data_IF_186643128455
#
_entry.id   IF_186643128455
#
_cell.length_a   1.000
_cell.length_b   1.000
_cell.length_c   1.000
_cell.angle_alpha   90.00
_cell.angle_beta   90.00
_cell.angle_gamma   90.00
#
_symmetry.space_group_name_H-M   'P 1'
#
loop_
_entity.id
_entity.type
_entity.pdbx_description
1 polymer ?
#
# COMPACT_ATOMS: atom_id res chain seq x y z
N UNK A 1 9.13 32.18 -4.61
CA UNK A 1 9.68 32.08 -3.83
C UNK A 1 11.20 32.42 -4.10
N UNK A 2 11.59 32.70 -5.20
CA UNK A 2 13.45 33.33 -6.07
C UNK A 2 13.13 34.87 -6.01
N UNK A 3 11.87 35.28 -5.84
CA UNK A 3 11.71 36.93 -5.70
C UNK A 3 12.07 37.31 -4.16
N UNK A 4 11.81 36.35 -2.93
CA UNK A 4 12.41 37.03 -1.87
C UNK A 4 13.64 37.09 -1.50
N UNK A 5 14.52 36.42 -2.44
CA UNK A 5 15.99 36.22 -2.19
C UNK A 5 16.51 37.13 -2.82
N UNK A 6 15.73 37.53 -3.77
CA UNK A 6 16.63 38.42 -5.05
C UNK A 6 15.92 40.18 -4.17
N UNK A 7 15.07 40.30 -3.70
CA UNK A 7 14.16 41.02 -2.95
C UNK A 7 15.81 41.61 -2.08
N UNK A 8 16.09 40.85 -1.51
CA UNK A 8 17.44 41.31 0.31
C UNK A 8 18.55 41.25 -1.04
N UNK A 9 19.24 42.74 0.00
CA UNK A 9 20.26 43.15 -0.97
C UNK A 9 21.56 42.36 -0.63
N UNK A 10 21.95 41.97 0.29
CA UNK A 10 22.66 41.24 0.59
C UNK A 10 22.77 39.62 -0.18
N UNK A 11 21.80 39.20 -0.38
CA UNK A 11 21.37 37.73 -0.40
C UNK A 11 21.98 37.44 -1.94
N UNK A 12 21.19 38.51 -2.47
CA UNK A 12 20.92 38.89 -4.06
C UNK A 12 22.76 38.91 -4.34
N UNK A 13 23.93 39.34 -3.81
CA UNK A 13 25.21 39.80 -4.15
C UNK A 13 26.04 38.17 -3.99
N UNK A 14 25.40 36.82 -3.20
CA UNK A 14 26.05 36.18 -2.90
C UNK A 14 26.45 35.55 -4.17
N UNK A 15 27.52 34.74 -4.73
CA UNK A 15 27.75 34.04 -6.12
C UNK A 15 26.78 32.87 -5.76
N UNK A 16 26.30 32.13 -6.60
CA UNK A 16 25.48 30.89 -6.28
C UNK A 16 24.41 30.93 -5.82
N UNK A 17 23.72 31.89 -5.23
CA UNK A 17 22.57 32.38 -4.07
C UNK A 17 21.43 31.00 -4.48
N UNK A 18 20.87 30.91 -6.11
CA UNK A 18 20.16 30.33 -6.81
C UNK A 18 20.31 28.86 -6.68
N UNK A 19 21.54 28.35 -6.57
CA UNK A 19 22.01 27.22 -6.14
C UNK A 19 21.61 26.57 -5.40
N UNK A 20 22.61 27.56 -3.88
CA UNK A 20 22.59 27.35 -2.92
C UNK A 20 20.61 27.47 -1.97
N UNK A 21 19.73 28.16 -2.53
CA UNK A 21 18.64 28.46 -2.42
C UNK A 21 17.79 26.74 -2.91
N UNK A 22 18.25 26.59 -3.98
CA UNK A 22 17.35 25.38 -4.85
C UNK A 22 18.05 24.52 -3.34
N UNK A 23 19.13 23.89 -3.29
CA UNK A 23 20.00 22.91 -2.39
C UNK A 23 19.16 23.10 -0.72
N UNK A 24 19.07 24.23 -0.37
CA UNK A 24 18.00 24.49 0.53
C UNK A 24 16.88 23.98 0.39
N UNK A 25 15.84 24.30 -0.49
CA UNK A 25 14.73 23.82 -0.58
C UNK A 25 14.65 22.23 -0.74
N UNK A 26 15.94 21.95 -1.64
CA UNK A 26 15.63 20.39 -1.68
C UNK A 26 15.71 19.44 -0.34
N UNK A 27 16.49 20.37 0.36
CA UNK A 27 16.68 19.62 1.54
C UNK A 27 15.55 19.80 2.76
N UNK A 28 14.83 20.92 2.65
CA UNK A 28 13.59 21.16 3.25
C UNK A 28 12.73 20.04 2.97
N UNK A 29 12.87 19.48 1.62
CA UNK A 29 12.06 18.80 1.39
C UNK A 29 12.00 17.24 1.85
N UNK A 30 13.39 16.87 1.44
CA UNK A 30 13.55 15.52 1.85
C UNK A 30 13.39 15.62 3.33
N UNK A 31 14.08 16.66 4.30
CA UNK A 31 13.38 16.60 5.77
C UNK A 31 12.50 16.53 6.15
N UNK A 32 11.30 17.06 5.50
CA UNK A 32 10.11 17.20 5.61
C UNK A 32 9.85 15.45 5.30
N UNK A 33 9.65 15.08 3.93
CA UNK A 33 9.61 13.87 3.98
C UNK A 33 9.75 12.64 5.04
N UNK A 34 11.35 13.39 5.46
CA UNK A 34 11.76 12.37 6.78
C UNK A 34 10.81 12.75 8.27
N UNK A 35 11.05 13.75 8.31
CA UNK A 35 9.59 14.13 9.51
C UNK A 35 8.21 13.86 9.69
N UNK A 36 7.58 13.93 8.46
CA UNK A 36 6.62 13.93 7.77
C UNK A 36 6.29 12.50 6.85
N UNK A 37 6.86 11.49 7.58
CA UNK A 37 7.09 10.30 7.28
C UNK A 37 5.74 10.35 6.56
N UNK A 38 4.94 9.85 5.45
CA UNK A 38 3.98 9.93 4.60
C UNK A 38 3.28 8.39 5.52
N UNK A 39 2.79 8.44 6.81
CA UNK A 39 2.41 7.69 7.06
C UNK A 39 1.53 6.56 6.02
N UNK A 40 2.57 5.36 5.80
CA UNK A 40 2.53 4.37 4.69
C UNK A 40 1.38 3.90 4.45
N UNK A 41 0.78 5.00 3.55
CA UNK A 41 -0.64 4.58 2.74
C UNK A 41 -0.75 3.52 2.01
N UNK A 42 -1.29 2.32 2.31
CA UNK A 42 -1.44 1.44 1.46
C UNK A 42 -2.43 1.18 1.02
N UNK A 43 -2.70 0.69 -0.58
CA UNK A 43 -3.66 -0.03 -0.96
C UNK A 43 -4.78 -0.66 0.00
N UNK A 44 -6.29 -0.27 -0.05
CA UNK A 44 -6.94 -1.07 0.92
C UNK A 44 -7.75 -1.92 -0.03
N UNK A 45 -8.28 -1.30 -0.96
CA UNK A 45 -9.34 -2.33 -2.29
C UNK A 45 -9.90 -0.53 -2.88
N UNK A 46 -10.95 -1.31 -3.78
CA UNK A 46 -11.44 -0.12 -4.27
C UNK A 46 -12.67 0.35 -4.06
N UNK A 47 -13.78 1.15 -4.06
CA UNK A 47 -14.26 2.37 -3.59
C UNK A 47 -15.77 1.28 -4.24
N UNK A 48 -16.79 1.03 -2.78
CA UNK A 48 -17.80 0.33 -3.01
C UNK A 48 -18.97 0.79 -3.72
N UNK A 49 -18.72 2.23 -4.11
CA UNK A 49 -19.99 2.88 -5.20
C UNK A 49 -19.81 2.15 -6.43
N UNK A 50 -20.64 1.43 -7.21
CA UNK A 50 -20.57 0.55 -8.44
C UNK A 50 -20.12 1.47 -9.46
N UNK A 51 -20.70 3.07 -9.41
CA UNK A 51 -20.28 4.20 -10.55
C UNK A 51 -19.18 4.69 -10.38
N UNK A 52 -18.29 4.28 -9.20
CA UNK A 52 -16.78 4.58 -9.02
C UNK A 52 -16.07 3.62 -8.86
N UNK A 53 -14.93 3.41 -9.65
CA UNK A 53 -13.91 2.01 -9.40
C UNK A 53 -12.72 2.22 -9.08
N UNK A 54 -12.46 3.26 -8.32
CA UNK A 54 -10.74 4.33 -7.89
C UNK A 54 -10.64 3.00 -6.65
N UNK A 55 -9.65 3.13 -6.88
CA UNK A 55 -8.43 2.15 -5.94
C UNK A 55 -8.22 3.47 -4.61
N UNK A 56 -8.79 2.80 -3.35
CA UNK A 56 -8.67 3.22 -2.12
C UNK A 56 -7.06 2.95 -1.02
N UNK A 57 -7.03 3.86 -0.56
CA UNK A 57 -5.66 3.91 0.18
C UNK A 57 -5.41 4.95 1.20
N UNK A 58 -5.29 4.11 2.27
CA UNK A 58 -5.25 4.44 3.77
C UNK A 58 -3.95 4.34 4.77
N UNK A 59 -3.85 4.88 5.93
CA UNK A 59 -2.89 4.90 6.75
C UNK A 59 -3.11 3.90 7.27
N UNK A 60 -1.99 3.48 8.40
CA UNK A 60 -2.66 2.55 9.09
C UNK A 60 -3.32 2.94 10.48
N UNK A 61 -4.50 1.77 11.11
CA UNK A 61 -5.12 2.57 12.35
C UNK A 61 -5.94 3.23 11.84
N UNK A 62 -6.30 3.87 10.57
CA UNK A 62 -7.31 4.81 9.92
C UNK A 62 -8.63 4.04 10.00
N UNK A 63 -9.89 4.27 10.50
CA UNK A 63 -10.83 3.57 10.32
C UNK A 63 -11.95 3.80 9.52
N UNK A 64 -11.85 4.86 8.84
CA UNK A 64 -12.76 5.56 7.98
C UNK A 64 -12.03 6.03 6.54
N UNK A 65 -12.59 6.08 5.44
CA UNK A 65 -11.66 6.74 4.41
C UNK A 65 -12.74 7.55 3.26
N UNK A 66 -12.39 8.66 2.79
CA UNK A 66 -13.11 9.17 2.35
C UNK A 66 -12.56 9.04 0.42
N UNK A 67 -13.80 8.87 -0.62
CA UNK A 67 -13.54 8.33 -1.92
C UNK A 67 -12.87 9.94 -2.52
N UNK A 68 -11.84 9.67 -2.92
CA UNK A 68 -11.45 11.14 -3.29
C UNK A 68 -12.39 11.59 -4.60
N UNK A 69 -13.35 10.71 -5.14
CA UNK A 69 -13.36 10.97 -6.82
C UNK A 69 -15.44 10.99 -6.49
N UNK A 70 -16.01 10.47 -5.31
CA UNK A 70 -17.14 10.53 -5.20
C UNK A 70 -17.98 11.07 -3.94
N UNK A 71 -16.92 10.96 -3.40
CA UNK A 71 -16.74 12.10 -1.97
C UNK A 71 -17.74 10.92 -0.75
N UNK A 72 -18.07 10.22 -1.55
CA UNK A 72 -18.54 9.08 -0.09
C UNK A 72 -17.26 8.64 0.91
N UNK A 73 -17.79 8.31 1.92
CA UNK A 73 -17.35 8.07 2.95
C UNK A 73 -17.77 6.31 3.61
N UNK A 74 -16.07 5.57 3.49
CA UNK A 74 -16.61 4.14 4.18
C UNK A 74 -15.88 3.77 5.25
N UNK A 75 -15.52 2.75 5.66
CA UNK A 75 -15.26 2.15 6.76
C UNK A 75 -13.92 1.20 6.23
N UNK A 76 -12.76 1.68 6.38
CA UNK A 76 -11.37 0.69 6.13
C UNK A 76 -11.95 -1.11 5.73
N UNK A 77 -12.09 -1.37 6.57
CA UNK A 77 -12.91 -2.75 7.05
C UNK A 77 -13.84 -3.20 5.69
N UNK A 78 -14.51 -2.68 5.70
CA UNK A 78 -15.66 -2.48 4.53
C UNK A 78 -15.29 -3.11 2.87
N UNK A 79 -14.15 -1.62 2.88
CA UNK A 79 -13.58 -2.08 1.49
C UNK A 79 -12.34 -3.02 1.51
N UNK A 80 -11.87 -3.25 2.56
CA UNK A 80 -10.54 -4.40 2.61
C UNK A 80 -11.56 -5.66 2.50
N UNK A 81 -12.90 -5.91 2.97
CA UNK A 81 -13.46 -7.29 2.88
C UNK A 81 -14.27 -6.86 1.69
N UNK A 82 -14.65 -6.05 0.92
CA UNK A 82 -15.08 -6.19 -0.44
C UNK A 82 -14.12 -6.36 -0.88
N UNK A 83 -12.46 -5.84 -1.23
CA UNK A 83 -11.34 -6.36 -2.25
C UNK A 83 -11.18 -7.82 -2.16
N UNK A 84 -11.45 -8.52 -0.71
CA UNK A 84 -11.35 -9.71 -0.46
C UNK A 84 -12.23 -10.68 -1.29
N UNK A 85 -13.71 -10.36 -0.94
CA UNK A 85 -14.55 -11.02 -1.69
C UNK A 85 -14.38 -11.01 -3.37
N UNK A 86 -14.26 -10.29 -4.17
CA UNK A 86 -13.70 -10.41 -5.37
C UNK A 86 -12.70 -11.16 -5.62
N UNK A 87 -11.60 -10.67 -4.65
CA UNK A 87 -10.02 -11.45 -5.40
C UNK A 87 -10.59 -13.32 -5.17
N UNK A 88 -11.36 -13.44 -3.96
CA UNK A 88 -11.78 -15.06 -4.06
C UNK A 88 -12.43 -14.98 -5.07
N UNK A 89 -13.46 -14.24 -5.65
CA UNK A 89 -14.48 -14.38 -6.59
C UNK A 89 -13.65 -14.51 -8.68
N UNK A 90 -12.90 -13.73 -8.04
CA UNK A 90 -12.02 -13.53 -9.84
C UNK A 90 -11.03 -14.77 -9.69
N UNK A 91 -10.78 -15.42 -8.70
CA UNK A 91 -9.75 -15.93 -8.61
C UNK A 91 -8.04 -15.28 -8.92
N UNK A 92 -8.11 -14.11 -8.31
CA UNK A 92 -6.66 -13.63 -8.94
C UNK A 92 -5.77 -14.23 -7.76
N UNK A 93 -4.60 -14.15 -8.49
CA UNK A 93 -3.21 -14.32 -7.95
C UNK A 93 -2.20 -13.31 -7.22
N UNK A 94 -1.42 -13.93 -6.91
CA UNK A 94 -0.50 -12.74 -5.84
C UNK A 94 0.62 -13.73 -5.35
N UNK A 95 1.84 -13.01 -5.21
CA UNK A 95 2.80 -13.71 -4.52
C UNK A 95 2.86 -13.75 -3.02
N UNK A 96 3.75 -14.64 -2.69
CA UNK A 96 3.15 -14.84 -1.19
C UNK A 96 3.15 -13.65 0.00
N UNK A 97 4.22 -12.47 -0.86
CA UNK A 97 4.35 -11.53 0.70
C UNK A 97 2.83 -10.68 0.07
N UNK A 98 2.26 -10.36 -1.05
CA UNK A 98 1.07 -9.51 -1.33
C UNK A 98 -0.01 -10.46 -0.28
N UNK A 99 -0.14 -11.69 -0.54
CA UNK A 99 -1.52 -12.77 -0.14
C UNK A 99 -1.17 -12.69 1.69
N UNK A 100 0.23 -12.61 1.96
CA UNK A 100 -0.02 -12.38 3.54
C UNK A 100 -0.14 -11.08 4.28
N UNK A 101 0.34 -9.96 3.54
CA UNK A 101 -0.11 -8.45 3.58
C UNK A 101 -1.90 -8.39 3.14
N UNK A 102 -2.62 -8.61 2.87
CA UNK A 102 -3.76 -8.83 2.63
C UNK A 102 -4.80 -9.43 3.61
N UNK A 103 -4.19 -10.51 4.13
CA UNK A 103 -4.73 -11.36 4.87
C UNK A 103 -4.52 -10.65 5.97
N UNK A 104 -3.72 -10.21 6.66
CA UNK A 104 -3.25 -9.64 7.78
C UNK A 104 -3.93 -8.12 8.04
N UNK A 105 -4.39 -7.48 7.01
CA UNK A 105 -4.78 -6.21 6.71
C UNK A 105 -6.42 -6.61 7.31
N UNK A 106 -6.63 -7.47 7.19
CA UNK A 106 -8.21 -8.45 7.58
C UNK A 106 -8.17 -9.20 8.98
N UNK A 107 -6.75 -9.04 9.52
CA UNK A 107 -7.16 -9.99 11.20
C UNK A 107 -6.34 -10.81 10.93
N UNK A 108 -6.37 -11.92 9.82
CA UNK A 108 -5.53 -12.88 9.58
C UNK A 108 -4.27 -13.26 10.31
N UNK A 109 -3.82 -13.91 11.12
CA UNK A 109 -2.07 -14.05 11.45
C UNK A 109 -1.65 -15.38 10.43
N UNK A 110 -1.56 -14.41 9.23
CA UNK A 110 -0.48 -14.53 8.17
C UNK A 110 0.82 -14.16 8.08
N UNK A 111 2.18 -14.51 7.67
CA UNK A 111 3.07 -14.16 7.05
C UNK A 111 3.62 -14.70 5.73
N UNK A 112 4.24 -14.32 5.23
CA UNK A 112 5.39 -14.78 3.85
C UNK A 112 6.14 -16.20 4.09
N UNK A 113 6.35 -15.93 5.28
CA UNK A 113 7.40 -17.45 5.34
C UNK A 113 6.45 -18.18 5.92
N UNK A 114 5.29 -18.21 5.99
CA UNK A 114 4.40 -19.02 6.60
C UNK A 114 3.89 -19.75 5.40
N UNK A 115 4.06 -19.08 4.42
CA UNK A 115 3.48 -19.27 2.86
C UNK A 115 4.21 -20.33 2.27
N UNK A 116 5.92 -19.58 2.27
CA UNK A 116 6.55 -19.81 1.74
C UNK A 116 6.89 -21.61 2.65
N UNK A 117 6.56 -21.82 3.92
CA UNK A 117 6.82 -23.15 4.32
C UNK A 117 5.84 -24.19 4.01
N UNK A 118 4.66 -23.82 3.87
CA UNK A 118 3.85 -24.39 3.24
C UNK A 118 3.47 -25.01 1.99
N UNK A 119 4.22 -23.93 1.41
CA UNK A 119 4.87 -24.23 0.05
C UNK A 119 5.77 -25.65 -0.22
N UNK A 120 7.02 -25.39 0.84
CA UNK A 120 8.17 -26.83 0.97
C UNK A 120 7.17 -27.93 1.65
N UNK A 121 6.23 -27.79 1.91
CA UNK A 121 5.22 -29.19 2.14
C UNK A 121 4.14 -29.25 1.23
N UNK A 122 3.90 -28.71 0.03
CA UNK A 122 3.77 -28.74 -0.99
C UNK A 122 2.02 -28.54 -1.34
N UNK A 123 1.91 -27.49 -0.21
CA UNK A 123 0.41 -26.50 -0.36
C UNK A 123 0.52 -25.33 0.25
N UNK A 124 -0.23 -24.21 -0.39
CA UNK A 124 -1.04 -24.03 -1.85
C UNK A 124 0.05 -24.16 -2.48
N UNK A 125 -0.49 -24.91 -3.80
CA UNK A 125 0.74 -24.85 -5.26
C UNK A 125 0.73 -23.66 -5.79
N UNK A 126 1.37 -23.26 -6.38
CA UNK A 126 1.10 -21.96 -7.17
C UNK A 126 0.88 -22.16 -7.95
N UNK A 127 -0.23 -21.31 -9.13
CA UNK A 127 -1.30 -21.22 -10.04
C UNK A 127 -0.06 -20.46 -11.46
N UNK A 128 1.05 -19.94 -11.03
CA UNK A 128 2.22 -19.13 -12.14
C UNK A 128 2.90 -18.73 -11.35
N UNK A 129 3.82 -17.58 -12.23
CA UNK A 129 4.34 -16.96 -12.18
C UNK A 129 4.69 -15.87 -12.33
N UNK A 130 5.25 -14.46 -11.42
CA UNK A 130 5.31 -13.07 -12.02
C UNK A 130 5.99 -12.89 -13.09
N UNK A 131 6.29 -11.93 -13.48
CA UNK A 131 7.22 -11.55 -14.63
C UNK A 131 9.11 -11.27 -13.83
N UNK A 132 8.81 -11.68 -12.83
CA UNK A 132 10.07 -11.47 -12.02
C UNK A 132 10.28 -13.02 -11.59
N UNK A 133 9.81 -14.24 -11.85
CA UNK A 133 9.88 -15.03 -11.72
C UNK A 133 9.19 -15.99 -10.40
N UNK A 134 8.60 -15.33 -9.68
CA UNK A 134 8.25 -15.28 -8.33
C UNK A 134 7.12 -16.23 -8.78
N UNK A 135 6.65 -17.10 -7.48
CA UNK A 135 5.35 -18.21 -7.49
C UNK A 135 3.96 -17.09 -7.06
N UNK A 136 3.07 -17.90 -7.76
CA UNK A 136 2.07 -16.38 -7.63
C UNK A 136 0.97 -18.09 -6.52
N UNK A 137 0.07 -17.07 -5.80
CA UNK A 137 -0.81 -18.23 -5.09
C UNK A 137 -2.44 -17.69 -5.40
N UNK A 138 -3.52 -18.07 -5.58
CA UNK A 138 -4.60 -17.70 -5.25
C UNK A 138 -4.75 -16.74 -4.15
N UNK A 139 -5.43 -16.14 -3.98
CA UNK A 139 -5.92 -15.56 -2.33
C UNK A 139 -6.64 -16.85 -1.53
N UNK A 140 -7.70 -17.21 -2.09
CA UNK A 140 -8.42 -18.26 -1.77
C UNK A 140 -7.86 -19.52 -1.03
N UNK A 141 -6.75 -19.75 -2.21
CA UNK A 141 -6.10 -21.38 -1.25
C UNK A 141 -5.22 -20.98 0.02
N UNK A 142 -4.22 -20.17 -0.27
CA UNK A 142 -3.48 -19.33 0.97
C UNK A 142 -4.68 -18.97 2.25
N UNK A 143 -5.96 -18.57 2.41
CA UNK A 143 -6.68 -18.23 3.16
C UNK A 143 -7.12 -19.33 3.76
N UNK A 144 -7.43 -20.80 2.80
CA UNK A 144 -7.83 -22.25 3.23
C UNK A 144 -6.77 -22.56 3.89
N UNK A 145 -5.40 -22.43 4.08
CA UNK A 145 -4.72 -23.09 4.58
C UNK A 145 -4.42 -22.10 5.90
N UNK A 146 -4.66 -21.13 5.85
CA UNK A 146 -4.78 -19.69 7.70
C UNK A 146 -5.97 -20.60 8.35
N UNK A 147 -7.42 -20.90 7.66
CA UNK A 147 -8.02 -21.63 8.45
C UNK A 147 -8.08 -22.78 8.89
N UNK A 148 -7.48 -23.90 8.50
CA UNK A 148 -7.13 -24.85 8.56
C UNK A 148 -5.74 -24.95 10.00
N UNK A 149 -5.34 -24.17 9.97
CA UNK A 149 -4.39 -23.79 10.88
C UNK A 149 -5.00 -23.51 12.25
N UNK A 150 -5.81 -22.64 12.21
CA UNK A 150 -6.69 -22.17 13.34
C UNK A 150 -7.88 -23.41 13.85
N UNK A 151 -8.23 -24.25 13.08
CA UNK A 151 -8.77 -25.30 13.41
C UNK A 151 -7.98 -26.32 14.47
N UNK A 152 -6.70 -26.45 14.89
CA UNK A 152 -6.00 -27.21 15.19
C UNK A 152 -5.53 -26.64 16.54
#
# INVERSE_FOLDING_TARGET
>A
MLRDCAACPRLSRLPDIDSIYRDWERMVRRTLDTIDVPIAKHGIGRCLNPLCDVELTAAVGVVSVVCPVCGNTYRVADVRLGFLRECVRSGRAFTAGECAERLRECGFQCNANTIRSWRKRGRPQPVGKNVKGQPLYRLSDVHGQVVRRDSI
#
